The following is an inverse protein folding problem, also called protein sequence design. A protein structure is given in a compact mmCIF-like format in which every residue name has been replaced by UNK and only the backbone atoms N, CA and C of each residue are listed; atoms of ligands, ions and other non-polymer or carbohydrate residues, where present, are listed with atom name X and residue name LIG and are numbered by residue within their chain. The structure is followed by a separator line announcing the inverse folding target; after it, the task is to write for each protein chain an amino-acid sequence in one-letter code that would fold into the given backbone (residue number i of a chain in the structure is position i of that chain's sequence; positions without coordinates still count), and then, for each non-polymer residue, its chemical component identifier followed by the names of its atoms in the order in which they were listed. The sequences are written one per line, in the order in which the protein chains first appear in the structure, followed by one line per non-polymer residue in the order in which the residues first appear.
data_IF_564798022844
#
_entry.id   IF_564798022844
#
_cell.length_a   1.000
_cell.length_b   1.000
_cell.length_c   1.000
_cell.angle_alpha   90.00
_cell.angle_beta   90.00
_cell.angle_gamma   90.00
#
_symmetry.space_group_name_H-M   'P 1'
#
loop_
_entity.id
_entity.type
_entity.pdbx_description
1 polymer ?
#
# COMPACT_ATOMS: atom_id res chain seq x y z
N UNK A 1 39.02 -57.68 38.76
CA UNK A 1 38.12 -58.40 40.26
C UNK A 1 36.84 -57.99 39.98
N UNK A 2 35.57 -58.99 40.09
CA UNK A 2 34.73 -59.07 39.95
C UNK A 2 33.70 -57.86 41.42
N UNK A 3 32.40 -57.59 40.58
CA UNK A 3 31.51 -58.05 40.68
C UNK A 3 30.47 -56.95 40.02
N UNK A 4 29.64 -57.66 38.98
CA UNK A 4 28.08 -58.40 39.37
C UNK A 4 26.78 -57.32 40.54
N UNK A 5 26.33 -56.69 39.73
CA UNK A 5 24.39 -56.62 40.41
C UNK A 5 23.69 -56.20 38.90
N UNK A 6 22.70 -57.58 39.56
CA UNK A 6 21.81 -57.64 38.46
C UNK A 6 20.28 -57.06 39.13
N UNK A 7 19.96 -56.35 38.21
CA UNK A 7 18.14 -56.03 37.96
C UNK A 7 17.43 -55.20 38.97
N UNK A 8 16.80 -54.02 38.53
CA UNK A 8 15.48 -54.19 38.79
C UNK A 8 14.51 -53.67 37.99
N UNK A 9 13.21 -53.78 37.29
CA UNK A 9 12.52 -53.61 36.33
C UNK A 9 11.58 -52.93 36.77
N UNK A 10 11.29 -51.19 35.70
CA UNK A 10 10.32 -50.71 35.84
C UNK A 10 10.17 -50.15 34.80
N UNK A 11 8.55 -50.61 34.64
CA UNK A 11 7.52 -49.99 32.94
C UNK A 11 7.87 -48.86 32.59
N UNK A 12 7.98 -48.77 31.08
CA UNK A 12 7.60 -47.83 29.74
C UNK A 12 6.58 -47.54 30.41
N UNK A 13 6.42 -45.90 30.92
CA UNK A 13 5.24 -45.06 30.51
C UNK A 13 4.60 -45.47 28.99
N UNK A 14 3.68 -45.92 28.19
CA UNK A 14 2.60 -45.72 27.04
C UNK A 14 2.33 -44.41 27.31
N UNK A 15 3.22 -43.48 26.29
CA UNK A 15 2.57 -42.21 26.45
C UNK A 15 1.58 -41.96 25.01
N UNK A 16 0.38 -41.89 25.41
CA UNK A 16 -0.78 -42.02 24.55
C UNK A 16 -0.83 -41.29 22.90
N UNK A 17 -1.09 -42.06 21.90
CA UNK A 17 -1.09 -41.42 20.98
C UNK A 17 -1.94 -40.17 20.15
N UNK A 18 -2.85 -39.90 21.48
CA UNK A 18 -3.73 -38.74 21.17
C UNK A 18 -3.25 -37.50 21.45
N UNK A 19 -2.36 -37.09 22.04
CA UNK A 19 -2.21 -35.70 22.24
C UNK A 19 -1.50 -34.62 21.09
N UNK A 20 -0.91 -35.39 20.15
CA UNK A 20 -0.45 -34.87 18.91
C UNK A 20 -1.10 -34.38 18.26
N UNK A 21 -2.91 -34.90 17.99
CA UNK A 21 -3.87 -34.25 16.90
C UNK A 21 -4.11 -32.90 17.36
N UNK A 22 -4.15 -32.03 18.31
CA UNK A 22 -4.93 -30.93 18.74
C UNK A 22 -3.63 -29.96 19.18
N UNK A 23 -2.96 -30.13 19.31
CA UNK A 23 -1.68 -29.15 18.78
C UNK A 23 -1.87 -28.56 17.63
N UNK A 24 -2.26 -29.73 16.53
CA UNK A 24 -2.00 -28.41 15.38
C UNK A 24 -3.09 -27.76 14.02
N UNK A 25 -4.84 -27.90 15.11
CA UNK A 25 -5.46 -27.25 14.70
C UNK A 25 -5.85 -26.05 14.78
N UNK A 26 -5.16 -25.71 15.96
CA UNK A 26 -5.07 -24.11 16.88
C UNK A 26 -4.31 -23.44 16.79
N UNK A 27 -3.00 -24.02 15.52
CA UNK A 27 -2.04 -23.17 15.24
C UNK A 27 -2.14 -22.37 13.64
N UNK A 28 -3.57 -23.27 12.97
CA UNK A 28 -3.79 -22.89 11.61
C UNK A 28 -5.10 -21.28 11.57
N UNK A 29 -6.14 -21.65 12.91
CA UNK A 29 -7.05 -20.63 12.88
C UNK A 29 -6.19 -19.25 12.91
N UNK A 30 -5.23 -18.60 13.53
CA UNK A 30 -4.70 -17.53 14.26
C UNK A 30 -3.82 -16.48 12.67
N UNK A 31 -4.08 -17.22 11.75
CA UNK A 31 -3.60 -17.02 10.31
C UNK A 31 -4.91 -16.12 9.41
N UNK A 32 -5.64 -16.25 9.92
CA UNK A 32 -7.32 -16.05 8.95
C UNK A 32 -7.23 -14.33 8.98
N UNK A 33 -6.21 -13.77 9.69
CA UNK A 33 -7.20 -12.45 9.94
C UNK A 33 -6.16 -11.24 9.80
N UNK A 34 -6.06 -11.58 8.64
CA UNK A 34 -4.44 -10.37 7.98
C UNK A 34 -5.08 -9.68 6.79
N UNK A 35 -6.49 -9.62 6.46
CA UNK A 35 -7.62 -9.03 5.70
C UNK A 35 -7.59 -7.60 5.85
N UNK A 36 -6.17 -7.09 6.27
CA UNK A 36 -5.91 -5.40 6.01
C UNK A 36 -5.90 -4.94 4.68
N UNK A 37 -6.89 -4.14 4.45
CA UNK A 37 -6.88 -3.69 2.83
C UNK A 37 -5.76 -3.20 2.26
N UNK A 38 -5.02 -4.17 1.14
CA UNK A 38 -3.75 -3.81 0.76
C UNK A 38 -4.14 -2.44 -0.35
N UNK A 39 -3.67 -1.32 0.38
CA UNK A 39 -3.49 -0.42 -0.66
C UNK A 39 -2.00 -0.55 -1.60
N UNK A 40 -2.12 -0.95 -2.80
CA UNK A 40 -1.26 -1.20 -4.00
C UNK A 40 -0.95 0.09 -4.63
N UNK A 41 -0.23 0.56 -3.75
CA UNK A 41 0.39 1.80 -4.52
C UNK A 41 1.44 0.34 -5.05
N UNK A 42 1.32 0.80 -6.22
CA UNK A 42 2.05 0.46 -7.80
C UNK A 42 3.32 0.76 -7.37
N UNK A 43 4.49 -0.15 -7.96
CA UNK A 43 6.09 0.34 -7.59
C UNK A 43 6.36 1.81 -7.98
N UNK A 44 6.74 2.83 -7.43
CA UNK A 44 7.37 3.74 -7.70
C UNK A 44 8.79 3.91 -8.59
N UNK A 45 8.23 3.79 -10.24
CA UNK A 45 9.05 3.76 -11.07
C UNK A 45 9.36 5.46 -11.13
N UNK A 46 9.39 6.27 -10.43
CA UNK A 46 10.17 7.49 -10.53
C UNK A 46 11.72 7.34 -10.40
N UNK A 47 11.94 6.11 -9.65
CA UNK A 47 13.07 6.15 -8.78
C UNK A 47 13.59 6.99 -7.43
N UNK A 48 12.49 7.77 -7.19
CA UNK A 48 12.30 8.44 -5.83
C UNK A 48 11.55 7.56 -4.46
N UNK A 49 12.26 7.61 -4.05
CA UNK A 49 11.59 7.41 -2.46
C UNK A 49 10.40 7.95 -2.14
N UNK A 50 9.37 7.05 -1.28
CA UNK A 50 8.31 8.05 -0.07
C UNK A 50 9.06 8.41 1.29
N UNK A 51 10.33 8.00 1.41
CA UNK A 51 11.30 8.85 3.08
C UNK A 51 10.61 10.25 2.51
N UNK A 52 10.92 11.20 2.03
CA UNK A 52 11.11 12.08 2.20
C UNK A 52 12.31 12.67 2.53
N UNK A 53 13.32 12.11 2.02
CA UNK A 53 14.92 11.90 2.55
C UNK A 53 15.50 12.97 1.47
N UNK A 54 15.76 14.13 1.55
CA UNK A 54 16.67 14.80 0.74
C UNK A 54 17.80 14.51 0.20
N UNK A 55 18.71 13.64 0.85
CA UNK A 55 20.19 12.94 0.73
C UNK A 55 19.70 11.88 -0.32
N UNK A 56 18.85 10.92 -0.05
CA UNK A 56 18.67 9.96 -0.90
C UNK A 56 17.73 10.37 -2.27
N UNK A 57 16.79 11.15 -2.27
CA UNK A 57 16.20 11.82 -3.15
C UNK A 57 17.42 12.90 -4.21
N UNK A 58 18.12 13.58 -4.12
CA UNK A 58 19.26 13.93 -4.61
C UNK A 58 19.84 13.03 -5.10
N UNK A 59 20.21 11.89 -4.67
CA UNK A 59 21.17 10.92 -5.24
C UNK A 59 20.55 10.10 -6.42
N UNK A 60 19.25 9.62 -6.03
CA UNK A 60 18.27 9.58 -7.22
C UNK A 60 18.44 10.58 -8.52
N UNK A 61 17.96 11.54 -8.27
CA UNK A 61 18.37 13.09 -9.03
C UNK A 61 19.69 12.84 -9.98
N UNK A 62 20.70 12.60 -9.14
CA UNK A 62 21.85 12.43 -9.81
C UNK A 62 22.07 11.29 -10.60
N UNK A 63 21.51 10.39 -10.29
CA UNK A 63 21.53 8.76 -10.89
C UNK A 63 21.42 9.23 -12.35
N UNK A 64 20.59 10.24 -12.70
CA UNK A 64 19.58 10.27 -13.88
C UNK A 64 18.59 9.13 -14.11
N UNK A 65 18.36 8.43 -13.30
CA UNK A 65 17.48 7.45 -13.56
C UNK A 65 15.87 7.65 -13.19
N UNK A 66 15.66 9.14 -12.75
CA UNK A 66 14.02 9.51 -12.76
C UNK A 66 13.56 10.28 -14.10
N UNK A 67 12.26 10.18 -14.19
CA UNK A 67 11.79 10.64 -15.57
C UNK A 67 11.75 12.07 -15.68
N UNK A 68 12.49 12.82 -14.68
CA UNK A 68 12.46 13.94 -14.80
C UNK A 68 13.63 14.95 -15.57
N UNK A 69 14.00 16.05 -16.00
CA UNK A 69 14.91 16.68 -15.95
C UNK A 69 15.46 16.68 -14.58
N UNK A 70 17.17 16.74 -14.94
CA UNK A 70 18.02 16.21 -14.00
C UNK A 70 18.02 17.51 -13.09
N UNK A 71 17.90 19.32 -13.97
CA UNK A 71 18.15 20.29 -12.98
C UNK A 71 17.24 20.58 -11.90
N UNK A 72 15.52 20.25 -13.10
CA UNK A 72 14.54 20.39 -12.02
C UNK A 72 14.32 19.58 -11.32
N UNK A 73 14.11 18.07 -11.09
CA UNK A 73 14.95 17.45 -9.81
C UNK A 73 15.57 17.64 -8.56
N UNK A 74 16.33 18.07 -9.17
CA UNK A 74 17.59 18.72 -7.73
C UNK A 74 17.12 19.99 -7.53
N UNK A 75 16.50 21.11 -7.98
CA UNK A 75 15.62 22.05 -7.76
C UNK A 75 14.57 21.78 -7.20
N UNK A 76 13.61 20.57 -7.35
CA UNK A 76 12.56 20.28 -6.35
C UNK A 76 12.76 19.41 -4.91
N UNK A 77 14.02 18.95 -5.20
CA UNK A 77 14.43 18.31 -3.70
C UNK A 77 15.22 19.57 -3.16
N UNK A 78 15.60 20.64 -2.98
CA UNK A 78 16.07 21.46 -2.28
C UNK A 78 14.18 22.59 -2.04
N UNK A 79 13.71 22.93 -2.81
CA UNK A 79 12.68 23.43 -2.34
C UNK A 79 11.90 22.62 -1.24
N UNK A 80 11.55 21.44 -1.49
CA UNK A 80 10.98 20.93 -0.88
C UNK A 80 11.46 20.49 0.42
N UNK A 81 12.80 20.51 0.59
CA UNK A 81 13.41 20.11 1.79
C UNK A 81 13.64 21.56 2.66
N UNK A 82 13.99 22.50 2.03
CA UNK A 82 13.50 23.91 1.79
C UNK A 82 12.25 24.33 3.18
N UNK A 83 11.53 24.11 2.59
CA UNK A 83 9.77 24.34 2.89
C UNK A 83 9.53 22.89 4.58
N UNK A 84 10.23 21.92 4.02
CA UNK A 84 10.01 20.93 5.32
C UNK A 84 10.63 21.71 6.27
N UNK A 85 11.99 22.17 6.52
CA UNK A 85 12.64 22.80 7.40
C UNK A 85 11.71 23.98 7.99
N UNK A 86 11.40 24.36 6.95
CA UNK A 86 10.55 25.94 7.14
C UNK A 86 8.96 25.33 8.09
N UNK A 87 8.77 24.59 8.19
CA UNK A 87 7.63 23.80 8.78
C UNK A 87 6.13 24.21 8.33
N UNK A 88 6.66 24.39 6.54
CA UNK A 88 5.69 24.97 6.14
C UNK A 88 4.56 23.69 5.06
N UNK A 89 5.26 22.56 5.25
CA UNK A 89 4.92 21.09 4.68
C UNK A 89 3.43 21.35 5.85
N UNK A 90 2.08 21.13 5.36
CA UNK A 90 0.92 20.74 6.22
C UNK A 90 0.79 19.38 5.79
N UNK A 91 0.35 18.27 6.29
CA UNK A 91 -0.55 17.58 5.57
C UNK A 91 -1.89 18.09 5.23
N UNK A 92 -1.93 18.06 3.93
CA UNK A 92 -3.17 18.47 3.39
C UNK A 92 -4.44 17.82 4.27
N UNK A 93 -4.87 19.42 4.49
CA UNK A 93 -6.49 18.77 5.19
C UNK A 93 -7.61 17.98 3.86
N UNK A 94 -8.32 16.94 4.96
CA UNK A 94 -9.08 16.10 4.43
C UNK A 94 -9.04 15.54 2.99
N UNK A 95 -8.07 14.92 2.69
CA UNK A 95 -7.87 14.53 1.13
C UNK A 95 -9.01 13.76 0.43
N UNK A 96 -9.77 13.28 0.88
CA UNK A 96 -11.41 13.05 0.15
C UNK A 96 -12.34 14.05 -0.06
N UNK A 97 -11.94 15.41 1.01
CA UNK A 97 -13.00 16.56 0.69
C UNK A 97 -11.95 17.70 -0.70
N UNK A 98 -10.92 17.23 -0.46
CA UNK A 98 -9.68 17.90 -1.59
C UNK A 98 -10.35 16.87 -3.00
N UNK A 99 -10.58 16.06 -3.14
CA UNK A 99 -10.90 15.05 -4.20
C UNK A 99 -12.10 15.97 -4.99
N UNK A 100 -13.21 15.77 -3.92
CA UNK A 100 -14.38 15.78 -3.85
C UNK A 100 -14.67 17.14 -4.69
N UNK A 101 -13.93 18.45 -4.16
CA UNK A 101 -13.67 19.64 -4.63
C UNK A 101 -13.38 19.47 -6.09
N UNK A 102 -12.74 18.71 -6.63
CA UNK A 102 -12.35 18.50 -7.74
C UNK A 102 -13.20 18.44 -8.86
N UNK A 103 -14.30 18.14 -8.28
CA UNK A 103 -15.39 17.89 -9.08
C UNK A 103 -16.60 18.68 -9.73
N UNK A 104 -16.12 19.99 -9.26
CA UNK A 104 -17.31 20.99 -9.06
C UNK A 104 -16.99 22.10 -10.27
N UNK A 105 -15.94 21.17 -11.00
CA UNK A 105 -15.63 21.76 -12.61
C UNK A 105 -16.74 21.45 -13.64
N UNK A 106 -17.37 20.27 -13.32
CA UNK A 106 -18.53 19.72 -14.07
C UNK A 106 -19.46 20.61 -13.99
N UNK A 107 -20.13 21.28 -15.07
CA UNK A 107 -21.55 21.90 -15.12
C UNK A 107 -22.72 21.31 -15.35
N UNK A 108 -22.22 20.15 -16.36
CA UNK A 108 -23.31 18.97 -16.38
C UNK A 108 -23.66 18.03 -15.32
N UNK A 109 -24.85 18.13 -14.97
CA UNK A 109 -25.04 16.96 -13.73
C UNK A 109 -24.52 15.90 -13.43
N UNK A 110 -25.14 15.31 -14.85
CA UNK A 110 -24.46 13.81 -14.82
C UNK A 110 -22.50 13.86 -15.21
N UNK A 111 -22.05 14.73 -15.10
CA UNK A 111 -20.47 14.68 -15.60
C UNK A 111 -19.89 14.68 -14.42
N UNK A 112 -20.66 15.36 -13.21
CA UNK A 112 -20.09 16.17 -12.14
C UNK A 112 -20.34 14.59 -11.32
N UNK A 113 -21.81 14.30 -11.56
CA UNK A 113 -21.98 12.37 -11.09
C UNK A 113 -20.80 11.23 -11.23
N UNK A 114 -20.72 11.41 -12.23
CA UNK A 114 -19.44 10.32 -12.63
C UNK A 114 -18.16 10.95 -12.07
N UNK A 115 -17.60 12.11 -12.01
CA UNK A 115 -16.86 12.44 -11.31
C UNK A 115 -16.76 11.44 -9.90
N UNK A 116 -17.44 12.36 -9.28
CA UNK A 116 -17.76 12.10 -7.92
C UNK A 116 -17.74 10.00 -7.72
N UNK A 117 -18.65 9.79 -8.43
CA UNK A 117 -18.68 7.96 -8.41
C UNK A 117 -17.19 7.49 -8.55
N UNK A 118 -15.82 7.99 -9.80
CA UNK A 118 -15.18 7.57 -10.04
C UNK A 118 -14.00 8.13 -8.15
N UNK A 119 -14.47 9.38 -7.71
CA UNK A 119 -13.47 9.60 -6.39
C UNK A 119 -14.11 8.48 -5.02
N UNK A 120 -15.21 8.51 -4.90
CA UNK A 120 -15.91 7.80 -3.84
C UNK A 120 -15.52 6.37 -4.21
N UNK A 121 -15.07 5.72 -4.75
CA UNK A 121 -14.52 4.01 -5.13
C UNK A 121 -15.98 3.02 -5.75
N UNK A 122 -16.75 3.21 -6.78
CA UNK A 122 -16.80 2.09 -7.72
C UNK A 122 -16.22 1.78 -8.75
N UNK A 123 -15.07 2.51 -8.81
CA UNK A 123 -14.23 2.70 -10.73
C UNK A 123 -13.47 1.68 -10.59
N UNK A 124 -12.75 0.67 -11.37
CA UNK A 124 -11.72 0.11 -11.55
C UNK A 124 -10.91 1.25 -11.28
N UNK A 125 -9.90 0.79 -10.74
CA UNK A 125 -8.12 1.55 -10.47
C UNK A 125 -6.95 0.97 -11.25
N UNK A 126 -6.51 1.39 -12.37
CA UNK A 126 -5.82 0.80 -12.72
C UNK A 126 -4.65 1.53 -12.55
N UNK A 127 -3.34 1.01 -12.41
CA UNK A 127 -1.67 1.11 -11.94
C UNK A 127 -1.29 2.25 -11.12
N UNK A 128 -0.39 2.40 -11.15
CA UNK A 128 0.81 3.46 -11.43
C UNK A 128 1.15 4.30 -12.60
N UNK A 129 1.19 5.27 -12.46
CA UNK A 129 1.43 6.34 -14.10
C UNK A 129 3.03 6.14 -13.58
N UNK A 130 3.93 6.57 -14.66
CA UNK A 130 5.05 6.56 -14.01
C UNK A 130 5.64 7.39 -13.30
N UNK A 131 5.03 8.22 -13.02
CA UNK A 131 4.70 10.36 -12.09
C UNK A 131 4.21 9.46 -11.13
N UNK A 132 3.79 7.94 -10.65
CA UNK A 132 3.06 8.02 -9.46
C UNK A 132 1.58 8.03 -8.74
N UNK A 133 1.04 8.51 -10.09
CA UNK A 133 -0.57 8.89 -9.98
C UNK A 133 -1.30 7.74 -10.00
N UNK A 134 -2.71 7.41 -9.77
CA UNK A 134 -3.65 6.53 -9.87
C UNK A 134 -5.15 6.84 -11.03
N UNK A 135 -4.90 5.75 -11.76
CA UNK A 135 -5.82 6.08 -12.75
C UNK A 135 -7.16 5.16 -12.22
N UNK A 136 -8.38 6.19 -12.23
CA UNK A 136 -9.94 5.50 -12.07
C UNK A 136 -10.72 5.71 -13.61
N UNK A 137 -11.49 4.46 -13.47
CA UNK A 137 -12.38 4.72 -14.51
C UNK A 137 -13.34 4.44 -13.96
N UNK A 138 -14.44 4.28 -14.63
CA UNK A 138 -15.82 4.54 -14.51
C UNK A 138 -16.60 4.40 -16.17
N UNK A 139 -17.71 3.35 -16.40
CA UNK A 139 -18.03 3.11 -17.38
C UNK A 139 -19.66 3.25 -17.00
N UNK A 140 -20.88 4.12 -17.78
CA UNK A 140 -21.79 4.51 -17.21
C UNK A 140 -22.26 4.18 -18.74
N UNK A 141 -23.85 3.50 -18.46
CA UNK A 141 -24.70 3.43 -20.53
C UNK A 141 -25.54 4.54 -20.22
N UNK A 142 -25.34 5.58 -21.11
CA UNK A 142 -26.69 6.22 -21.36
C UNK A 142 -27.48 5.63 -22.59
N UNK A 143 -28.76 6.35 -22.29
CA UNK A 143 -30.28 5.44 -22.91
C UNK A 143 -29.92 6.06 -24.39
N UNK A 144 -30.44 6.12 -25.34
CA UNK A 144 -30.49 6.73 -26.42
C UNK A 144 -31.63 7.76 -26.57
N UNK A 145 -31.22 9.28 -26.69
CA UNK A 145 -33.03 10.05 -26.85
C UNK A 145 -33.19 9.62 -27.99
N UNK A 146 -34.72 9.65 -27.92
CA UNK A 146 -35.85 9.40 -29.47
C UNK A 146 -35.72 10.65 -29.86
N UNK A 147 -35.26 10.12 -31.14
CA UNK A 147 -35.67 10.84 -32.43
C UNK A 147 -37.01 11.72 -32.26
#
# INVERSE_FOLDING_TARGET
MLTSIKSRFTRPLRLNRLGKGITYFGLTALLAMTAATAQIAAPDTSGLDSTGNAKSEMAACKSGKTQQDRNACMKEVRNANAEKRAGKLGSGADYTANAMKRCEVFKESEDQAACRARVESQAKLDGSVASGGVLRQGEITVPATPQ
#
